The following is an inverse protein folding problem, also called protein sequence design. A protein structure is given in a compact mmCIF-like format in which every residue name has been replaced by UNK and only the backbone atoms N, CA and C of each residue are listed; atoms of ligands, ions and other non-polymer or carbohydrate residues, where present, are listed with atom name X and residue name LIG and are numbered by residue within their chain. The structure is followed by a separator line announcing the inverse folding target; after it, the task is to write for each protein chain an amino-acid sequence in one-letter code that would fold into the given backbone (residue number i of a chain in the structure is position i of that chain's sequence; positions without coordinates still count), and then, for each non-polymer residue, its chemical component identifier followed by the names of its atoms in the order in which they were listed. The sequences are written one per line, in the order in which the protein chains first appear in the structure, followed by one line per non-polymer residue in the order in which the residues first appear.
data_IF_292042697709
#
_entry.id   IF_292042697709
#
_cell.length_a   1.000
_cell.length_b   1.000
_cell.length_c   1.000
_cell.angle_alpha   90.00
_cell.angle_beta   90.00
_cell.angle_gamma   90.00
#
_symmetry.space_group_name_H-M   'P 1'
#
loop_
_entity.id
_entity.type
_entity.pdbx_description
1 polymer ?
#
# COMPACT_ATOMS: atom_id res chain seq x y z
N UNK A 1 -34.56 -22.65 4.51
CA UNK A 1 -33.84 -23.07 3.36
C UNK A 1 -34.18 -22.39 2.20
N UNK A 2 -32.91 -21.60 2.25
CA UNK A 2 -32.11 -20.61 1.85
C UNK A 2 -30.48 -20.42 1.78
N UNK A 3 -30.04 -21.03 2.55
CA UNK A 3 -28.37 -20.90 2.61
C UNK A 3 -27.42 -22.05 1.72
N UNK A 4 -28.02 -22.11 0.87
CA UNK A 4 -27.65 -22.91 -0.24
C UNK A 4 -27.24 -22.34 -1.03
N UNK A 5 -25.86 -21.91 -1.88
CA UNK A 5 -26.09 -21.36 -3.42
C UNK A 5 -25.10 -19.72 -3.27
N UNK A 6 -23.95 -19.89 -2.08
CA UNK A 6 -22.81 -18.82 -2.55
C UNK A 6 -21.46 -19.57 -2.75
N UNK A 7 -21.30 -19.72 -3.67
CA UNK A 7 -20.21 -20.36 -4.28
C UNK A 7 -18.85 -20.01 -3.86
N UNK A 8 -19.05 -18.43 -3.01
CA UNK A 8 -17.72 -17.42 -2.54
C UNK A 8 -17.52 -17.39 -1.22
N UNK A 9 -18.33 -18.07 -0.69
CA UNK A 9 -18.46 -18.53 1.28
C UNK A 9 -17.23 -18.88 1.69
N UNK A 10 -16.41 -19.96 0.89
CA UNK A 10 -15.32 -20.58 1.16
C UNK A 10 -14.01 -19.57 1.01
N UNK A 11 -13.96 -18.68 -0.15
CA UNK A 11 -13.36 -17.83 -0.47
C UNK A 11 -13.04 -16.71 0.45
N UNK A 12 -14.46 -16.15 0.69
CA UNK A 12 -14.41 -15.39 2.15
C UNK A 12 -13.99 -15.67 3.14
N UNK A 13 -14.13 -16.59 3.82
CA UNK A 13 -13.89 -16.87 4.65
C UNK A 13 -12.32 -17.04 5.31
N UNK A 14 -11.73 -17.66 3.88
CA UNK A 14 -10.15 -17.48 3.69
C UNK A 14 -9.74 -15.96 3.92
N UNK A 15 -10.56 -15.21 3.06
CA UNK A 15 -9.80 -14.17 2.70
C UNK A 15 -10.28 -13.44 4.37
N UNK A 16 -11.02 -13.35 4.97
CA UNK A 16 -11.25 -12.90 6.17
C UNK A 16 -9.90 -13.55 6.82
N UNK A 17 -9.81 -14.87 7.53
CA UNK A 17 -9.09 -15.08 8.35
C UNK A 17 -7.28 -14.48 7.59
N UNK A 18 -6.96 -14.56 6.55
CA UNK A 18 -5.90 -14.05 5.76
C UNK A 18 -6.03 -12.61 6.45
N UNK A 19 -6.75 -11.66 6.25
CA UNK A 19 -6.75 -10.85 6.92
C UNK A 19 -7.18 -10.15 7.93
N UNK A 20 -7.14 -10.77 9.34
CA UNK A 20 -7.01 -10.89 10.46
C UNK A 20 -5.64 -11.38 10.75
N UNK A 21 -5.14 -12.02 10.37
CA UNK A 21 -3.77 -12.76 10.50
C UNK A 21 -2.68 -11.20 10.01
N UNK A 22 -2.82 -10.94 9.42
CA UNK A 22 -2.41 -9.44 8.63
C UNK A 22 -2.03 -8.49 9.36
N UNK A 23 -3.75 -8.11 9.72
CA UNK A 23 -4.14 -7.04 10.82
C UNK A 23 -3.62 -7.09 12.30
N UNK A 24 -2.87 -8.52 12.71
CA UNK A 24 -2.36 -8.61 13.84
C UNK A 24 -0.57 -8.23 13.63
N UNK A 25 -0.30 -8.74 12.34
CA UNK A 25 1.01 -8.38 12.35
C UNK A 25 1.57 -7.08 11.98
N UNK A 26 0.78 -6.28 11.76
CA UNK A 26 0.89 -4.75 10.97
C UNK A 26 0.41 -4.11 12.04
N UNK A 27 0.32 -4.51 13.66
CA UNK A 27 -0.41 -3.77 15.26
C UNK A 27 -1.46 -3.01 15.22
N UNK A 28 -2.33 -3.40 13.83
CA UNK A 28 -3.66 -2.32 14.15
C UNK A 28 -4.61 -3.17 14.73
N UNK A 29 -5.16 -2.41 15.51
CA UNK A 29 -6.02 -3.36 17.16
C UNK A 29 -7.38 -2.16 17.34
N UNK A 30 -8.47 -2.18 17.48
CA UNK A 30 -9.34 -1.41 17.73
C UNK A 30 -10.12 -0.93 16.50
N UNK A 31 -9.96 -1.58 15.42
CA UNK A 31 -10.78 -1.24 13.95
C UNK A 31 -12.21 -1.98 13.81
N UNK A 32 -13.29 -1.12 13.83
CA UNK A 32 -14.52 -1.58 12.81
C UNK A 32 -14.82 -1.91 11.83
N UNK A 33 -14.66 -3.08 10.95
CA UNK A 33 -14.50 -3.36 9.29
C UNK A 33 -15.71 -3.99 9.08
N UNK A 34 -16.17 -3.54 7.86
CA UNK A 34 -17.46 -3.84 7.31
C UNK A 34 -17.05 -5.14 6.67
N UNK A 35 -17.68 -6.34 6.51
CA UNK A 35 -17.34 -7.22 4.99
C UNK A 35 -16.57 -6.87 4.05
N UNK A 36 -17.01 -5.67 3.52
CA UNK A 36 -16.11 -5.80 2.01
C UNK A 36 -14.93 -4.50 2.42
N UNK A 37 -14.30 -4.10 3.53
CA UNK A 37 -13.56 -3.60 3.74
C UNK A 37 -12.46 -4.63 4.56
N UNK A 38 -13.16 -5.29 5.22
CA UNK A 38 -12.33 -6.82 5.44
C UNK A 38 -11.79 -7.80 4.24
N UNK A 39 -12.72 -7.59 3.21
CA UNK A 39 -11.99 -8.72 2.24
C UNK A 39 -11.05 -7.96 0.92
N UNK A 40 -11.00 -6.72 1.57
CA UNK A 40 -9.68 -5.14 0.88
C UNK A 40 -8.20 -5.35 1.66
N UNK A 41 -8.73 -5.56 3.04
CA UNK A 41 -7.63 -5.87 4.34
C UNK A 41 -6.65 -7.15 3.92
N UNK A 42 -7.52 -8.09 3.16
CA UNK A 42 -6.75 -9.62 2.74
C UNK A 42 -5.66 -8.75 2.03
N UNK A 43 -5.51 -7.77 0.94
CA UNK A 43 -4.64 -7.70 0.16
C UNK A 43 -3.68 -6.70 0.59
N UNK A 44 -3.82 -5.70 1.94
CA UNK A 44 -2.98 -5.41 2.16
C UNK A 44 -1.45 -5.81 2.88
N UNK A 45 -0.46 -5.26 2.07
CA UNK A 45 0.70 -5.33 2.26
C UNK A 45 1.68 -4.73 3.74
N UNK A 46 2.39 -5.47 4.22
CA UNK A 46 3.34 -5.46 5.23
C UNK A 46 4.37 -4.62 4.83
N UNK A 47 4.80 -3.46 5.22
CA UNK A 47 5.88 -2.59 4.51
C UNK A 47 7.36 -3.26 5.23
N UNK A 48 7.07 -3.89 6.29
CA UNK A 48 8.15 -4.90 6.96
C UNK A 48 8.76 -6.08 6.50
N UNK A 49 7.67 -6.64 5.84
CA UNK A 49 7.59 -7.91 4.84
C UNK A 49 8.73 -7.96 3.21
N UNK A 50 8.75 -6.62 3.25
CA UNK A 50 9.20 -6.20 1.65
C UNK A 50 10.80 -6.05 1.82
N UNK A 51 11.41 -6.85 1.10
CA UNK A 51 13.24 -7.59 1.51
C UNK A 51 14.00 -6.56 0.44
N UNK A 52 13.19 -5.51 -0.69
CA UNK A 52 13.88 -4.60 -1.71
C UNK A 52 13.83 -3.36 -0.67
N UNK A 53 15.46 -2.57 -0.89
CA UNK A 53 15.65 -1.45 -0.24
C UNK A 53 16.14 -0.45 -1.60
N UNK A 54 16.04 0.81 -1.28
CA UNK A 54 16.58 1.51 -2.17
C UNK A 54 17.77 1.52 -2.88
N UNK A 55 19.06 0.62 -2.07
CA UNK A 55 20.17 0.32 -2.56
C UNK A 55 19.68 -0.56 -3.74
N UNK A 56 18.97 -1.67 -3.83
CA UNK A 56 18.84 -2.22 -4.81
C UNK A 56 18.38 -1.75 -6.31
N UNK A 57 18.27 -0.50 -6.01
CA UNK A 57 17.79 0.12 -7.87
C UNK A 57 18.44 1.12 -8.13
N UNK A 58 19.24 0.27 -9.05
CA UNK A 58 20.59 1.45 -9.87
C UNK A 58 20.11 2.22 -10.53
N UNK A 59 20.76 3.26 -10.91
CA UNK A 59 20.81 4.64 -11.85
C UNK A 59 19.69 4.99 -12.04
N UNK A 60 19.01 4.92 -11.18
CA UNK A 60 17.58 6.19 -10.63
C UNK A 60 17.32 6.59 -9.15
N UNK A 61 18.81 6.98 -8.96
CA UNK A 61 18.91 8.02 -7.65
C UNK A 61 17.71 9.19 -7.58
N UNK A 62 18.26 10.08 -8.46
CA UNK A 62 17.59 11.21 -8.96
C UNK A 62 16.12 10.97 -8.80
N UNK A 63 15.29 10.31 -9.46
CA UNK A 63 13.92 9.97 -9.58
C UNK A 63 13.69 9.57 -8.36
N UNK A 64 14.08 8.91 -7.79
CA UNK A 64 13.84 8.01 -6.21
C UNK A 64 14.21 9.44 -5.41
N UNK A 65 15.21 10.20 -5.48
CA UNK A 65 14.81 11.76 -4.36
C UNK A 65 14.14 12.70 -4.73
N UNK A 66 13.25 12.43 -6.14
CA UNK A 66 12.29 13.71 -6.38
C UNK A 66 10.77 12.53 -5.61
N UNK A 67 11.18 11.77 -5.95
CA UNK A 67 9.76 10.92 -5.53
C UNK A 67 9.92 10.59 -3.75
N UNK A 68 10.90 10.73 -3.15
CA UNK A 68 11.13 11.03 -2.09
C UNK A 68 10.58 12.15 -1.77
N UNK A 69 10.97 12.89 -2.17
CA UNK A 69 10.33 14.35 -1.48
C UNK A 69 9.37 15.08 -2.18
N UNK A 70 8.46 14.40 -2.97
CA UNK A 70 7.05 14.40 -3.51
C UNK A 70 6.08 14.03 -3.04
N UNK A 71 6.50 12.15 -3.00
CA UNK A 71 5.00 11.55 -2.50
C UNK A 71 5.70 11.35 -1.13
N UNK A 72 6.63 10.77 -0.64
CA UNK A 72 7.17 10.47 1.44
C UNK A 72 7.04 11.74 2.18
N UNK A 73 7.73 12.60 1.66
CA UNK A 73 7.56 13.85 2.57
C UNK A 73 6.56 13.88 3.19
N UNK A 74 5.80 14.64 2.18
CA UNK A 74 4.12 14.73 2.57
C UNK A 74 3.18 14.11 3.16
N UNK A 75 3.26 12.70 2.82
CA UNK A 75 2.81 11.12 3.82
C UNK A 75 3.01 11.69 5.25
N UNK A 76 4.65 11.54 5.22
CA UNK A 76 5.63 11.61 6.74
C UNK A 76 4.94 12.42 7.40
N UNK A 77 5.07 13.77 6.62
CA UNK A 77 5.18 15.42 7.72
C UNK A 77 3.72 16.09 7.27
N UNK A 78 2.62 15.49 7.34
CA UNK A 78 1.43 15.78 7.06
C UNK A 78 0.90 17.23 7.75
N UNK A 79 1.41 17.46 8.74
CA UNK A 79 1.41 18.92 9.58
C UNK A 79 1.81 19.77 8.71
N UNK A 80 3.10 19.79 8.22
CA UNK A 80 4.06 20.71 7.45
C UNK A 80 2.76 21.56 5.46
N UNK A 81 1.83 20.13 5.30
CA UNK A 81 1.14 20.71 4.05
C UNK A 81 0.02 20.41 4.61
N UNK A 82 -0.59 20.49 5.56
CA UNK A 82 -1.97 20.61 5.84
C UNK A 82 -2.00 21.92 5.89
N UNK A 83 -1.85 23.22 5.89
CA UNK A 83 -1.47 24.65 6.40
C UNK A 83 -1.35 25.16 4.85
N UNK A 84 -0.94 24.55 3.59
CA UNK A 84 0.39 25.35 2.90
C UNK A 84 -0.49 25.47 1.42
N UNK A 85 -0.86 26.36 1.15
CA UNK A 85 -1.86 26.67 -0.18
C UNK A 85 -0.47 26.39 -1.24
N UNK A 86 0.75 26.54 -1.27
CA UNK A 86 1.21 26.75 -2.12
C UNK A 86 1.87 25.29 -1.93
N UNK A 87 1.58 24.36 -1.06
CA UNK A 87 2.86 22.76 -1.07
C UNK A 87 1.84 21.67 -1.14
N UNK A 88 1.13 22.03 -2.34
CA UNK A 88 -0.24 20.38 -2.28
C UNK A 88 0.39 18.66 -2.50
N UNK A 89 0.62 17.85 -1.91
CA UNK A 89 0.59 16.71 -2.13
C UNK A 89 0.65 16.41 -3.71
N UNK A 90 1.22 15.76 -4.70
CA UNK A 90 0.36 15.26 -5.84
C UNK A 90 -0.34 13.81 -5.32
N UNK A 91 -1.44 14.19 -5.78
CA UNK A 91 -2.59 13.05 -6.12
C UNK A 91 -2.24 11.64 -6.83
N UNK A 92 -1.26 11.52 -7.19
CA UNK A 92 -0.77 10.47 -7.44
C UNK A 92 0.77 10.59 -8.72
N UNK A 93 1.48 9.37 -8.97
CA UNK A 93 2.48 9.39 -9.71
C UNK A 93 2.21 8.25 -10.45
N UNK A 94 3.16 8.57 -12.07
CA UNK A 94 3.16 7.72 -12.86
C UNK A 94 4.19 7.31 -13.49
N UNK A 95 4.96 5.70 -13.01
CA UNK A 95 6.34 5.62 -13.29
C UNK A 95 5.73 4.92 -14.32
N UNK A 96 6.38 5.36 -15.68
CA UNK A 96 6.98 5.04 -17.59
C UNK A 96 8.20 4.53 -18.05
N UNK A 97 8.06 3.82 -18.67
CA UNK A 97 9.75 3.62 -19.28
C UNK A 97 9.43 2.07 -20.42
N UNK A 98 10.71 1.65 -20.29
CA UNK A 98 10.85 0.74 -20.93
C UNK A 98 10.89 -0.74 -19.94
N UNK A 99 10.11 -1.95 -20.71
CA UNK A 99 10.16 -3.12 -19.68
C UNK A 99 11.77 -3.54 -19.16
N UNK A 100 11.77 -3.78 -18.03
CA UNK A 100 13.13 -3.89 -17.19
C UNK A 100 13.61 -2.75 -16.48
N UNK A 101 13.34 -1.41 -16.84
CA UNK A 101 13.71 -0.69 -15.62
C UNK A 101 13.14 -0.40 -14.44
N UNK A 102 13.18 -1.15 -14.01
CA UNK A 102 12.90 -1.39 -12.26
C UNK A 102 11.75 -0.58 -11.38
N UNK A 103 10.73 -0.07 -12.68
CA UNK A 103 9.36 0.29 -12.22
C UNK A 103 8.90 -0.23 -10.86
N UNK A 104 8.44 -1.08 -11.80
CA UNK A 104 7.67 -2.01 -9.83
C UNK A 104 8.43 -2.44 -9.22
N UNK A 105 9.94 -2.17 -8.61
CA UNK A 105 10.68 -2.26 -7.75
C UNK A 105 10.29 -0.91 -6.77
N UNK A 106 10.99 0.22 -7.66
CA UNK A 106 10.45 1.54 -6.80
C UNK A 106 8.56 1.66 -6.10
N UNK A 107 8.01 1.30 -7.05
CA UNK A 107 6.64 1.06 -6.31
C UNK A 107 5.90 0.51 -5.09
N UNK A 108 7.06 -0.77 -5.32
CA UNK A 108 7.19 -1.63 -3.83
C UNK A 108 7.74 -1.35 -2.97
N UNK A 109 8.65 -0.02 -3.03
CA UNK A 109 9.22 0.93 -1.60
C UNK A 109 8.66 1.85 -1.04
#
# INVERSE_FOLDING_TARGET
MVDAIDPTRKQKVEAQKQAEKLMKQIGVKNVKLSEYEMSIAAHLVDPLSMHVTWNDIAGLDEVITDLKDTVILPIRKKHLFQNSRLLQPPKGVLLYGPPGCGKTLIAIK
#
